data_IF_275758281294
#
_entry.id   IF_275758281294
#
_cell.length_a   1.000
_cell.length_b   1.000
_cell.length_c   1.000
_cell.angle_alpha   90.00
_cell.angle_beta   90.00
_cell.angle_gamma   90.00
#
_symmetry.space_group_name_H-M   'P 1'
#
loop_
_entity.id
_entity.type
_entity.pdbx_description
1 polymer ?
#
# COMPACT_ATOMS: atom_id res chain seq x y z
N UNK A 1 62.80 -26.48 3.71
CA UNK A 1 61.49 -27.04 3.29
C UNK A 1 60.53 -26.04 3.95
N UNK A 2 60.00 -25.60 2.89
CA UNK A 2 58.67 -24.63 3.60
C UNK A 2 57.30 -24.62 3.72
N UNK A 3 56.43 -24.66 4.62
CA UNK A 3 55.21 -24.93 5.07
C UNK A 3 54.17 -23.90 4.58
N UNK A 4 53.54 -23.56 3.71
CA UNK A 4 53.19 -22.87 3.52
C UNK A 4 51.44 -22.50 4.69
N UNK A 5 51.44 -21.35 5.24
CA UNK A 5 50.03 -21.40 6.13
C UNK A 5 48.95 -20.86 5.10
N UNK A 6 48.01 -21.83 4.52
CA UNK A 6 46.99 -21.68 4.03
C UNK A 6 45.77 -21.02 4.77
N UNK A 7 45.97 -19.34 4.75
CA UNK A 7 44.81 -18.79 5.31
C UNK A 7 43.31 -18.67 4.67
N UNK A 8 43.09 -19.45 5.24
CA UNK A 8 41.38 -19.60 5.48
C UNK A 8 40.40 -18.29 5.42
N UNK A 9 40.30 -17.68 4.58
CA UNK A 9 39.26 -16.48 4.13
C UNK A 9 37.97 -16.49 4.37
N UNK A 10 37.43 -16.74 5.76
CA UNK A 10 36.07 -17.09 5.84
C UNK A 10 35.48 -15.72 5.13
N UNK A 11 34.42 -15.79 4.31
CA UNK A 11 33.67 -14.66 3.46
C UNK A 11 32.12 -15.11 4.48
N UNK A 12 31.92 -14.10 4.99
CA UNK A 12 31.05 -14.03 5.90
C UNK A 12 29.59 -13.67 5.38
N UNK A 13 29.12 -14.29 4.41
CA UNK A 13 27.58 -13.63 3.57
C UNK A 13 26.37 -13.47 4.33
N UNK A 14 26.49 -12.24 4.56
CA UNK A 14 25.44 -11.78 5.39
C UNK A 14 24.26 -11.90 4.56
N UNK A 15 22.80 -12.98 4.52
CA UNK A 15 21.96 -13.26 3.76
C UNK A 15 20.93 -12.53 4.52
N UNK A 16 20.36 -11.64 4.48
CA UNK A 16 19.43 -10.83 4.33
C UNK A 16 18.01 -10.74 4.22
N UNK A 17 17.13 -11.67 5.01
CA UNK A 17 16.13 -12.34 4.62
C UNK A 17 14.92 -11.00 4.23
N UNK A 18 14.82 -10.19 3.33
CA UNK A 18 13.52 -9.63 3.18
C UNK A 18 12.51 -10.42 3.15
N UNK A 19 11.93 -10.32 4.12
CA UNK A 19 10.41 -10.70 4.32
C UNK A 19 9.15 -9.98 4.05
N UNK A 20 9.27 -10.42 2.67
CA UNK A 20 7.71 -9.80 2.21
C UNK A 20 6.50 -10.34 2.84
N UNK A 21 6.60 -9.61 3.99
CA UNK A 21 5.12 -9.94 4.37
C UNK A 21 3.97 -9.66 3.53
N UNK A 22 3.43 -10.55 2.54
CA UNK A 22 2.32 -10.26 1.63
C UNK A 22 1.25 -9.91 2.57
N UNK A 23 0.33 -8.26 2.73
CA UNK A 23 -0.31 -8.00 3.38
C UNK A 23 -1.35 -8.65 2.92
N UNK A 24 -2.22 -9.94 3.42
CA UNK A 24 -3.43 -10.24 3.37
C UNK A 24 -4.48 -9.20 3.93
N UNK A 25 -5.21 -9.70 3.15
CA UNK A 25 -6.80 -9.63 3.74
C UNK A 25 -6.61 -10.33 4.75
N UNK A 26 -7.25 -9.72 6.14
CA UNK A 26 -7.13 -10.05 7.33
C UNK A 26 -8.33 -10.20 7.74
N UNK A 27 -8.71 -11.96 7.32
CA UNK A 27 -10.23 -12.74 7.84
C UNK A 27 -10.94 -12.55 9.01
N UNK A 28 -10.26 -11.89 9.95
CA UNK A 28 -10.80 -11.18 11.26
C UNK A 28 -11.32 -10.10 11.13
N UNK A 29 -10.70 -8.70 10.25
CA UNK A 29 -11.80 -7.79 10.35
C UNK A 29 -12.46 -7.72 8.76
N UNK A 30 -13.71 -7.82 8.92
CA UNK A 30 -14.96 -7.61 8.72
C UNK A 30 -14.68 -6.23 6.95
N UNK A 31 -13.91 -6.04 6.79
CA UNK A 31 -13.64 -5.25 5.39
C UNK A 31 -12.79 -6.22 4.38
N UNK A 32 -13.47 -5.72 3.16
CA UNK A 32 -13.98 -6.23 1.92
C UNK A 32 -12.26 -5.85 1.02
N UNK A 33 -11.67 -4.98 1.89
CA UNK A 33 -10.28 -4.43 1.13
C UNK A 33 -9.39 -3.70 2.30
N UNK A 34 -8.29 -3.25 1.59
CA UNK A 34 -7.19 -2.52 2.30
C UNK A 34 -6.49 -1.77 1.87
N UNK A 35 -5.77 -0.37 2.66
CA UNK A 35 -5.02 0.42 2.04
C UNK A 35 -3.42 0.03 2.20
N UNK A 36 -2.36 0.78 1.63
CA UNK A 36 -1.01 1.07 1.49
C UNK A 36 -0.59 2.30 1.10
N UNK A 37 0.36 2.72 2.13
CA UNK A 37 0.72 2.12 3.83
C UNK A 37 -0.55 1.65 4.33
N UNK A 38 -0.84 1.05 5.32
CA UNK A 38 -2.00 0.47 6.54
C UNK A 38 -1.36 1.81 8.05
N UNK A 39 -2.63 2.20 8.58
CA UNK A 39 -2.75 2.64 10.01
C UNK A 39 -2.23 4.67 9.38
N UNK A 40 -1.53 5.16 10.36
CA UNK A 40 -1.34 6.43 10.16
C UNK A 40 0.32 6.77 9.55
N UNK A 41 0.23 7.48 8.72
CA UNK A 41 1.59 8.05 8.03
C UNK A 41 1.82 9.04 8.25
N UNK A 42 3.36 9.45 8.69
CA UNK A 42 3.76 10.35 8.96
C UNK A 42 4.80 11.24 7.47
N UNK A 43 4.44 12.01 7.44
CA UNK A 43 5.51 12.88 5.88
C UNK A 43 6.12 14.07 6.30
N UNK A 44 7.35 14.48 5.95
CA UNK A 44 8.05 15.36 5.80
C UNK A 44 6.97 16.95 5.11
N UNK A 45 7.37 17.89 5.35
CA UNK A 45 7.14 18.91 3.89
C UNK A 45 7.90 18.81 2.31
N UNK A 46 6.71 18.62 1.84
CA UNK A 46 7.36 18.63 0.72
C UNK A 46 7.58 16.87 0.20
N UNK A 47 7.16 16.00 0.84
CA UNK A 47 7.05 14.37 0.78
C UNK A 47 5.75 14.40 -0.02
N UNK A 48 6.03 13.24 -1.42
CA UNK A 48 4.80 12.68 -1.70
C UNK A 48 3.98 11.79 -0.76
N UNK A 49 2.95 12.01 -1.12
CA UNK A 49 1.73 11.10 -0.43
C UNK A 49 1.43 9.98 -1.46
N UNK A 50 1.25 8.66 -1.17
CA UNK A 50 0.74 7.61 -2.19
C UNK A 50 0.52 6.49 -1.41
N UNK A 51 -1.29 6.38 -1.64
CA UNK A 51 -2.28 5.52 -0.68
C UNK A 51 -2.54 4.83 -2.00
N UNK A 52 -2.61 3.88 -1.75
CA UNK A 52 -3.02 2.31 -2.92
C UNK A 52 -4.59 1.71 -2.24
N UNK A 53 -5.49 1.80 -2.41
CA UNK A 53 -6.52 1.25 -2.49
C UNK A 53 -7.04 -0.20 -2.60
N UNK A 54 -7.19 -1.28 -1.85
CA UNK A 54 -7.14 -3.13 -2.40
C UNK A 54 -8.42 -3.33 -1.99
N UNK A 55 -8.98 -3.94 -2.95
CA UNK A 55 -10.02 -5.02 -3.09
C UNK A 55 -9.58 -6.65 -2.47
N UNK A 56 -10.25 -6.92 -1.83
CA UNK A 56 -9.85 -8.86 -1.29
C UNK A 56 -10.34 -9.30 -2.51
N UNK A 57 -9.73 -10.59 -2.27
CA UNK A 57 -10.21 -11.32 -3.49
C UNK A 57 -11.50 -11.83 -3.58
N UNK A 58 -12.28 -12.01 -2.58
CA UNK A 58 -13.73 -12.08 -1.95
C UNK A 58 -14.41 -11.52 -2.33
N UNK A 59 -14.29 -10.04 -2.36
CA UNK A 59 -14.94 -8.82 -2.42
C UNK A 59 -15.20 -8.72 -4.31
N UNK A 60 -13.97 -9.22 -4.69
CA UNK A 60 -13.94 -9.09 -6.59
C UNK A 60 -14.87 -10.28 -6.64
N UNK A 61 -15.00 -11.53 -6.31
CA UNK A 61 -15.86 -12.67 -6.70
C UNK A 61 -16.89 -12.06 -6.31
N UNK A 62 -17.33 -11.64 -5.36
CA UNK A 62 -18.70 -10.77 -4.91
C UNK A 62 -19.37 -10.00 -6.13
N UNK A 63 -17.91 -8.93 -6.30
CA UNK A 63 -18.78 -7.86 -7.18
C UNK A 63 -18.19 -7.53 -8.23
N UNK A 64 -18.11 -8.55 -8.76
CA UNK A 64 -17.27 -8.93 -10.22
C UNK A 64 -16.25 -8.54 -10.83
N UNK A 65 -15.68 -8.49 -12.08
CA UNK A 65 -14.08 -8.34 -12.63
C UNK A 65 -13.48 -6.75 -12.75
N UNK A 66 -14.41 -5.82 -12.23
CA UNK A 66 -14.24 -4.10 -12.16
C UNK A 66 -14.57 -3.65 -10.96
N UNK A 67 -14.43 -4.44 -10.03
CA UNK A 67 -14.84 -3.73 -8.53
C UNK A 67 -14.24 -2.51 -8.36
N UNK A 68 -12.86 -2.31 -8.58
CA UNK A 68 -11.96 -0.94 -8.34
C UNK A 68 -13.15 0.05 -9.01
N UNK A 69 -13.63 0.32 -10.02
CA UNK A 69 -14.33 1.05 -10.81
C UNK A 69 -15.59 2.17 -9.65
N UNK A 70 -15.75 1.05 -8.34
CA UNK A 70 -16.76 1.85 -7.29
C UNK A 70 -15.52 1.85 -6.07
N UNK A 71 -14.48 2.14 -6.17
CA UNK A 71 -13.85 2.78 -5.05
C UNK A 71 -13.43 3.95 -4.93
N UNK A 72 -13.41 4.83 -3.62
CA UNK A 72 -13.14 6.14 -4.14
C UNK A 72 -12.20 6.54 -2.93
N UNK A 73 -11.34 7.63 -3.07
CA UNK A 73 -10.88 8.11 -1.92
C UNK A 73 -11.88 9.24 -0.87
N UNK A 74 -11.87 9.48 0.38
CA UNK A 74 -11.86 10.48 1.01
C UNK A 74 -11.19 11.38 1.33
N UNK A 75 -10.73 12.50 1.32
CA UNK A 75 -9.63 13.36 2.51
C UNK A 75 -10.97 14.25 3.66
N UNK A 76 -10.98 14.04 5.03
CA UNK A 76 -11.47 14.72 5.93
C UNK A 76 -13.19 14.83 5.53
N UNK A 77 -13.75 13.34 5.11
CA UNK A 77 -14.82 13.55 5.07
C UNK A 77 -15.88 13.80 3.94
N UNK A 78 -14.61 15.11 2.75
CA UNK A 78 -14.99 15.37 1.73
C UNK A 78 -14.25 14.48 0.41
N UNK A 79 -15.00 13.93 -0.11
CA UNK A 79 -14.76 13.20 -1.98
C UNK A 79 -13.57 13.46 -2.70
N UNK A 80 -12.79 13.05 -2.89
CA UNK A 80 -11.37 13.42 -3.33
C UNK A 80 -12.40 13.17 -5.52
N UNK A 81 -11.54 14.46 -5.77
CA UNK A 81 -12.17 14.14 -7.35
C UNK A 81 -11.67 13.22 -8.01
N UNK A 82 -12.64 12.18 -9.06
CA UNK A 82 -12.07 11.16 -9.38
C UNK A 82 -10.95 11.06 -10.41
N UNK A 83 -10.63 12.44 -10.93
CA UNK A 83 -9.29 12.60 -11.58
C UNK A 83 -7.95 12.66 -11.32
N UNK A 84 -8.02 12.56 -9.85
CA UNK A 84 -6.74 12.63 -9.20
C UNK A 84 -6.83 11.22 -8.46
N UNK A 85 -7.43 9.98 -8.50
CA UNK A 85 -7.45 8.96 -8.50
C UNK A 85 -7.40 7.83 -9.70
N UNK A 86 -6.01 7.21 -9.68
CA UNK A 86 -6.24 5.94 -10.64
C UNK A 86 -6.58 4.87 -10.22
N UNK A 87 -7.04 4.39 -11.66
CA UNK A 87 -7.08 2.96 -11.39
C UNK A 87 -6.19 2.05 -12.04
N UNK A 88 -5.19 1.34 -10.86
CA UNK A 88 -3.92 0.88 -11.11
C UNK A 88 -4.97 -0.35 -11.90
N UNK A 89 -5.89 -1.74 -11.29
CA UNK A 89 -6.46 -2.74 -12.25
C UNK A 89 -7.84 -2.60 -12.15
N UNK A 90 -7.99 -3.96 -11.90
CA UNK A 90 -9.21 -4.32 -11.57
C UNK A 90 -10.20 -4.36 -9.93
N UNK A 91 -9.04 -4.17 -9.65
CA UNK A 91 -9.39 -4.28 -8.43
C UNK A 91 -8.51 -3.44 -7.25
N UNK A 92 -8.13 -2.07 -7.75
CA UNK A 92 -6.74 -1.64 -6.80
C UNK A 92 -7.31 0.40 -7.79
N UNK A 93 -7.74 1.42 -6.92
CA UNK A 93 -6.79 2.49 -7.32
C UNK A 93 -6.13 2.78 -6.34
N UNK A 94 -5.31 4.18 -6.71
CA UNK A 94 -4.34 4.58 -6.30
C UNK A 94 -4.59 6.13 -6.27
N UNK A 95 -4.04 7.11 -5.15
CA UNK A 95 -4.40 8.25 -4.64
C UNK A 95 -2.87 8.86 -4.42
N UNK A 96 -2.10 9.76 -5.75
CA UNK A 96 -0.77 9.99 -5.58
C UNK A 96 -0.97 11.23 -5.48
N UNK A 97 -0.52 12.34 -4.55
CA UNK A 97 -0.45 13.39 -4.55
C UNK A 97 0.96 14.07 -4.46
N UNK A 98 2.05 14.52 -5.14
CA UNK A 98 3.40 15.01 -5.50
C UNK A 98 3.70 15.87 -4.49
N UNK A 99 3.13 16.41 -3.89
CA UNK A 99 2.86 17.32 -2.97
C UNK A 99 2.28 17.62 -2.00
N UNK A 100 1.99 17.46 -0.61
CA UNK A 100 1.14 17.23 0.06
C UNK A 100 0.98 18.79 0.28
N UNK A 101 -0.72 19.34 0.63
CA UNK A 101 -0.09 20.76 1.24
C UNK A 101 0.48 20.55 2.88
N UNK A 102 0.14 21.56 3.17
CA UNK A 102 0.68 22.19 4.71
C UNK A 102 -0.10 21.94 5.56
N UNK A 103 -0.18 20.50 6.38
CA UNK A 103 -1.33 20.33 7.45
C UNK A 103 -0.90 19.61 8.41
N UNK A 104 -1.44 20.04 9.59
CA UNK A 104 -0.96 19.42 10.95
C UNK A 104 -1.28 17.52 10.82
N UNK A 105 -2.43 17.63 10.81
CA UNK A 105 -3.03 15.98 10.25
C UNK A 105 -4.12 16.42 9.01
N UNK A 106 -4.73 14.75 8.61
CA UNK A 106 -5.64 15.18 7.53
C UNK A 106 -5.93 13.68 7.72
N UNK A 107 -7.10 12.92 7.72
CA UNK A 107 -7.71 11.74 7.51
C UNK A 107 -8.03 11.18 6.21
N UNK A 108 -7.57 10.25 5.28
CA UNK A 108 -7.88 9.76 4.19
C UNK A 108 -8.82 8.50 4.77
N UNK A 109 -9.89 7.88 3.48
CA UNK A 109 -10.29 7.03 4.17
C UNK A 109 -10.78 6.24 2.47
N UNK A 110 -10.89 5.40 1.86
CA UNK A 110 -10.75 4.30 1.00
C UNK A 110 -12.51 3.88 1.10
N UNK A 111 -13.06 4.16 0.60
CA UNK A 111 -14.81 3.57 0.26
C UNK A 111 -14.88 3.24 -0.48
N UNK A 112 -15.98 2.08 -0.98
CA UNK A 112 -16.35 0.87 -1.96
C UNK A 112 -17.93 1.12 -2.01
N UNK A 113 -18.43 1.34 -2.70
CA UNK A 113 -19.64 1.79 -3.33
C UNK A 113 -20.16 0.09 -3.78
N UNK A 114 -21.13 -0.18 -2.25
CA UNK A 114 -21.98 -1.59 -2.96
C UNK A 114 -23.11 -2.15 -3.03
N UNK A 115 -23.87 -0.57 -3.78
CA UNK A 115 -25.17 -0.51 -3.58
C UNK A 115 -25.02 -0.50 -5.63
#
# INVERSE_FOLDING_TARGET
MAFSKEYIRSIIVLITFVSTAGQKCMSSLLTDGYTMPQGDITLRYGEALNITCNLCKEAVDKYGLNASSRLYFTRDNKSIPPEMVKIINSTSINLYIAEHPKTKEANYYCYFNAT
#
